data_IF_746556577408
#
_entry.id   IF_746556577408
#
_cell.length_a   1.000
_cell.length_b   1.000
_cell.length_c   1.000
_cell.angle_alpha   90.00
_cell.angle_beta   90.00
_cell.angle_gamma   90.00
#
_symmetry.space_group_name_H-M   'P 1'
#
loop_
_entity.id
_entity.type
_entity.pdbx_description
1 polymer ?
#
# COMPACT_ATOMS: atom_id res chain seq x y z
N UNK A 1 -14.18 -2.33 -23.91
CA UNK A 1 -13.96 -1.36 -22.80
C UNK A 1 -15.23 -0.51 -22.59
N UNK A 2 -16.60 -0.23 -23.06
CA UNK A 2 -17.72 0.37 -22.68
C UNK A 2 -18.02 -1.15 -21.51
N UNK A 3 -18.10 -1.89 -22.01
CA UNK A 3 -19.07 -3.16 -20.85
C UNK A 3 -18.09 -3.44 -19.71
N UNK A 4 -17.26 -3.01 -19.54
CA UNK A 4 -16.18 -3.42 -18.06
C UNK A 4 -16.20 -1.57 -17.14
N UNK A 5 -16.78 -0.38 -18.28
CA UNK A 5 -17.58 0.64 -17.00
C UNK A 5 -18.67 0.47 -16.74
N UNK A 6 -19.63 -0.21 -17.42
CA UNK A 6 -21.12 -0.52 -16.77
C UNK A 6 -20.86 -1.42 -15.54
N UNK A 7 -19.74 -2.73 -15.60
CA UNK A 7 -19.35 -3.49 -14.90
C UNK A 7 -19.31 -2.97 -13.41
N UNK A 8 -18.49 -1.75 -13.59
CA UNK A 8 -17.89 -1.15 -12.33
C UNK A 8 -18.98 -0.45 -12.03
N UNK A 9 -20.06 0.61 -12.55
CA UNK A 9 -21.27 0.69 -12.45
C UNK A 9 -21.76 0.12 -11.44
N UNK A 10 -22.24 -0.87 -12.11
CA UNK A 10 -23.04 -2.22 -11.58
C UNK A 10 -22.76 -2.84 -9.56
N UNK A 11 -21.09 -2.90 -9.74
CA UNK A 11 -20.38 -2.97 -8.49
C UNK A 11 -20.65 -2.01 -7.61
N UNK A 12 -20.78 -0.70 -8.31
CA UNK A 12 -21.02 0.49 -7.32
C UNK A 12 -22.38 0.38 -6.62
N UNK A 13 -23.34 0.47 -7.41
CA UNK A 13 -24.94 0.43 -7.37
C UNK A 13 -24.66 -0.51 -6.00
N UNK A 14 -24.36 -1.95 -6.07
CA UNK A 14 -24.67 -3.27 -5.05
C UNK A 14 -24.00 -2.92 -3.61
N UNK A 15 -22.83 -2.15 -4.01
CA UNK A 15 -22.08 -1.66 -2.76
C UNK A 15 -22.67 -1.11 -2.00
N UNK A 16 -23.37 0.55 -2.39
CA UNK A 16 -24.07 1.14 -2.17
C UNK A 16 -25.31 1.05 -1.75
N UNK A 17 -26.20 -0.21 -2.36
CA UNK A 17 -27.19 -0.55 -1.39
C UNK A 17 -26.95 -1.18 -0.31
N UNK A 18 -25.84 -2.35 -0.20
CA UNK A 18 -25.40 -2.60 0.68
C UNK A 18 -25.04 -2.10 2.04
N UNK A 19 -24.43 -0.52 1.74
CA UNK A 19 -24.88 0.31 2.73
C UNK A 19 -25.75 0.72 3.20
N UNK A 20 -26.85 0.50 2.95
CA UNK A 20 -27.93 0.86 3.45
C UNK A 20 -28.95 -0.44 4.00
N UNK A 21 -28.54 -1.69 3.93
CA UNK A 21 -29.07 -2.72 4.51
C UNK A 21 -28.77 -2.94 6.01
N UNK A 22 -30.05 -3.44 6.61
CA UNK A 22 -29.55 -3.45 8.39
C UNK A 22 -28.37 -4.01 8.74
N UNK A 23 -27.79 -4.57 7.86
CA UNK A 23 -26.35 -5.48 8.09
C UNK A 23 -25.12 -4.62 7.63
N UNK A 24 -25.41 -3.09 7.41
CA UNK A 24 -24.78 -2.54 7.09
C UNK A 24 -23.97 -1.11 8.41
N UNK A 25 -25.32 -1.49 8.98
CA UNK A 25 -24.82 -0.83 10.66
C UNK A 25 -24.23 -1.55 11.68
N UNK A 26 -23.89 -2.68 11.31
CA UNK A 26 -23.00 -3.15 12.03
C UNK A 26 -21.41 -2.79 12.39
N UNK A 27 -21.26 -1.46 13.17
CA UNK A 27 -19.90 -1.33 13.38
C UNK A 27 -19.36 -2.01 14.40
N UNK A 28 -18.23 -3.10 13.87
CA UNK A 28 -17.72 -4.07 14.22
C UNK A 28 -17.68 -5.34 14.69
N UNK A 29 -18.79 -6.10 13.87
CA UNK A 29 -19.26 -7.32 14.02
C UNK A 29 -19.23 -8.19 12.63
N UNK A 30 -18.15 -8.92 12.00
CA UNK A 30 -18.40 -9.66 11.18
C UNK A 30 -19.69 -9.07 10.38
N UNK A 31 -19.27 -8.77 9.11
CA UNK A 31 -19.54 -9.02 7.14
C UNK A 31 -21.25 -9.41 7.31
N UNK A 32 -22.27 -8.43 6.89
CA UNK A 32 -23.53 -8.37 6.49
C UNK A 32 -23.38 -10.02 5.68
N UNK A 33 -24.21 -10.86 5.60
CA UNK A 33 -24.96 -11.96 4.87
C UNK A 33 -23.99 -12.34 3.61
N UNK A 34 -23.04 -12.91 2.97
CA UNK A 34 -22.39 -12.39 1.76
C UNK A 34 -23.45 -13.25 0.91
N UNK A 35 -24.42 -13.61 0.88
CA UNK A 35 -25.76 -14.77 -0.15
C UNK A 35 -26.42 -13.17 -0.43
N UNK A 36 -26.60 -12.32 0.87
CA UNK A 36 -27.33 -11.40 0.54
C UNK A 36 -26.98 -10.26 -0.71
N UNK A 37 -25.72 -10.17 -0.40
CA UNK A 37 -24.87 -9.19 -1.28
C UNK A 37 -24.90 -9.61 -2.76
N UNK A 38 -24.64 -11.08 -2.63
CA UNK A 38 -24.74 -11.63 -3.72
C UNK A 38 -26.39 -11.68 -4.62
N UNK A 39 -27.29 -11.86 -4.04
CA UNK A 39 -28.94 -11.81 -4.58
C UNK A 39 -29.07 -9.86 -5.17
N UNK A 40 -28.72 -8.99 -4.29
CA UNK A 40 -28.51 -8.21 -4.64
C UNK A 40 -27.24 -7.59 -6.37
N UNK A 41 -26.60 -8.25 -6.63
CA UNK A 41 -25.66 -7.88 -7.14
C UNK A 41 -26.04 -8.65 -8.67
N UNK A 42 -27.14 -9.86 -8.23
CA UNK A 42 -27.97 -10.52 -9.60
C UNK A 42 -28.90 -9.80 -9.54
N UNK A 43 -29.94 -8.77 -9.12
CA UNK A 43 -30.77 -8.38 -9.45
C UNK A 43 -30.44 -6.64 -10.10
N UNK A 44 -29.02 -6.13 -9.78
CA UNK A 44 -28.98 -5.02 -10.42
C UNK A 44 -27.92 -5.81 -11.84
N UNK A 45 -27.69 -6.48 -12.04
CA UNK A 45 -27.22 -7.27 -13.32
C UNK A 45 -28.44 -7.47 -13.93
N UNK A 46 -29.33 -7.56 -13.73
CA UNK A 46 -30.71 -8.52 -14.42
C UNK A 46 -31.15 -6.89 -14.56
N UNK A 47 -31.63 -5.93 -13.77
CA UNK A 47 -32.22 -4.49 -14.56
C UNK A 47 -31.39 -3.86 -15.40
N UNK A 48 -30.24 -3.41 -14.78
CA UNK A 48 -29.10 -2.48 -15.42
C UNK A 48 -28.24 -2.85 -16.69
N UNK A 49 -28.07 -3.86 -16.72
CA UNK A 49 -26.80 -4.70 -17.03
C UNK A 49 -27.48 -5.43 -17.94
N UNK A 50 -28.67 -5.60 -18.66
CA UNK A 50 -29.17 -7.02 -19.30
C UNK A 50 -27.60 -8.06 -20.22
N UNK A 51 -27.78 -9.00 -20.39
CA UNK A 51 -26.21 -9.89 -20.62
C UNK A 51 -25.27 -9.81 -20.48
N UNK A 52 -24.71 -9.22 -19.00
CA UNK A 52 -23.88 -9.32 -18.04
C UNK A 52 -23.90 -10.25 -16.78
N UNK A 53 -24.94 -11.07 -17.04
CA UNK A 53 -25.37 -11.44 -15.82
C UNK A 53 -24.35 -13.03 -15.53
N UNK A 54 -23.50 -13.30 -16.59
CA UNK A 54 -22.45 -14.64 -16.37
C UNK A 54 -21.20 -13.37 -16.67
N UNK A 55 -21.00 -12.29 -16.36
CA UNK A 55 -19.68 -11.45 -16.40
C UNK A 55 -18.87 -12.12 -15.06
N UNK A 56 -17.47 -13.18 -14.97
CA UNK A 56 -17.19 -13.02 -13.79
C UNK A 56 -16.15 -12.31 -13.24
N UNK A 57 -16.28 -11.23 -14.02
CA UNK A 57 -15.39 -9.92 -13.76
C UNK A 57 -16.05 -8.94 -12.88
N UNK A 58 -17.51 -8.87 -12.99
CA UNK A 58 -18.35 -8.36 -11.64
C UNK A 58 -17.85 -9.01 -10.47
N UNK A 59 -18.38 -10.33 -10.48
CA UNK A 59 -18.46 -11.13 -9.46
C UNK A 59 -16.98 -11.09 -8.43
N UNK A 60 -16.27 -11.58 -9.43
CA UNK A 60 -14.70 -11.64 -9.35
C UNK A 60 -14.23 -10.36 -8.28
N UNK A 61 -14.45 -8.95 -9.01
CA UNK A 61 -14.63 -7.45 -8.16
C UNK A 61 -15.07 -7.39 -6.99
N UNK A 62 -16.43 -8.00 -7.13
CA UNK A 62 -17.01 -7.72 -5.78
C UNK A 62 -16.54 -8.49 -5.00
N UNK A 63 -16.37 -9.71 -4.70
CA UNK A 63 -15.71 -10.53 -3.86
C UNK A 63 -13.94 -10.20 -3.46
N UNK A 64 -13.65 -9.73 -4.05
CA UNK A 64 -12.38 -8.80 -4.11
C UNK A 64 -12.48 -7.86 -3.01
N UNK A 65 -13.37 -7.03 -3.29
CA UNK A 65 -13.45 -5.50 -2.28
C UNK A 65 -14.09 -6.31 -1.15
N UNK A 66 -14.75 -7.42 -0.88
CA UNK A 66 -15.26 -7.98 0.05
C UNK A 66 -14.22 -8.38 1.04
N UNK A 67 -13.55 -9.38 0.67
CA UNK A 67 -12.78 -9.81 1.18
C UNK A 67 -11.15 -8.82 1.24
N UNK A 68 -11.00 -7.48 1.13
CA UNK A 68 -9.83 -7.23 1.11
C UNK A 68 -10.58 -5.30 1.76
N UNK A 69 -12.07 -5.29 2.06
CA UNK A 69 -12.34 -3.90 2.99
C UNK A 69 -11.61 -3.44 3.68
N UNK A 70 -11.08 -4.26 4.96
CA UNK A 70 -10.48 -3.10 5.71
C UNK A 70 -9.45 -3.09 5.82
N UNK A 71 -8.46 -3.81 5.13
CA UNK A 71 -7.45 -3.07 4.57
C UNK A 71 -7.40 -2.23 3.52
N UNK A 72 -8.33 -2.32 2.32
CA UNK A 72 -8.76 -0.88 1.34
C UNK A 72 -9.44 0.42 2.34
N UNK A 73 -9.92 0.17 3.58
CA UNK A 73 -10.27 1.60 3.79
C UNK A 73 -9.34 1.86 5.08
N UNK A 74 -7.99 0.86 5.42
CA UNK A 74 -6.93 1.34 6.23
C UNK A 74 -6.14 2.44 4.73
N UNK A 75 -5.54 1.78 3.83
CA UNK A 75 -5.33 2.11 3.07
C UNK A 75 -5.95 3.55 2.79
N UNK A 76 -7.03 3.67 2.50
CA UNK A 76 -7.99 5.07 2.42
C UNK A 76 -7.82 6.03 3.08
N UNK A 77 -8.08 5.55 4.58
CA UNK A 77 -7.80 6.27 5.87
C UNK A 77 -6.46 6.50 5.60
N UNK A 78 -5.05 6.33 5.81
CA UNK A 78 -3.51 6.56 5.21
C UNK A 78 -3.72 7.47 4.62
N UNK A 79 -4.08 7.55 3.36
CA UNK A 79 -4.14 8.66 2.19
C UNK A 79 -5.02 9.45 2.54
N UNK A 80 -5.81 9.25 2.93
CA UNK A 80 -7.05 11.21 2.80
C UNK A 80 -7.31 10.92 4.68
N UNK A 81 -6.20 11.12 5.36
CA UNK A 81 -6.65 11.42 6.82
C UNK A 81 -7.06 12.24 7.03
N UNK A 82 -7.49 13.94 6.42
CA UNK A 82 -8.98 14.19 6.63
C UNK A 82 -9.83 14.59 6.23
N UNK A 83 -9.78 12.84 6.19
CA UNK A 83 -11.51 12.84 5.51
C UNK A 83 -11.19 10.81 6.40
N UNK A 84 -11.58 11.04 8.03
CA UNK A 84 -12.51 9.73 8.32
C UNK A 84 -13.15 8.66 7.36
N UNK A 85 -13.38 7.68 7.79
CA UNK A 85 -13.89 6.66 6.27
C UNK A 85 -15.48 6.96 6.54
N UNK A 86 -16.06 7.49 7.80
CA UNK A 86 -17.23 7.78 8.05
C UNK A 86 -17.78 9.07 7.83
N UNK A 87 -16.56 9.98 7.67
CA UNK A 87 -16.94 11.26 6.75
C UNK A 87 -16.51 11.36 5.18
N UNK A 88 -16.42 10.49 4.58
CA UNK A 88 -16.08 10.44 3.14
C UNK A 88 -17.67 9.84 2.78
N UNK A 89 -18.25 10.48 1.52
CA UNK A 89 -19.18 10.16 1.06
C UNK A 89 -19.56 8.41 0.67
N UNK A 90 -20.96 7.94 1.03
CA UNK A 90 -20.83 6.38 1.04
C UNK A 90 -20.18 6.23 -0.92
N UNK A 91 -21.20 7.16 -1.85
CA UNK A 91 -20.48 6.61 -3.44
C UNK A 91 -18.69 7.17 -3.25
N UNK A 92 -18.17 7.94 -2.67
CA UNK A 92 -16.91 8.41 -3.11
C UNK A 92 -16.22 6.99 -2.03
N UNK A 93 -16.53 6.54 -1.31
CA UNK A 93 -15.93 5.75 -0.24
C UNK A 93 -15.86 4.44 -0.99
N UNK A 94 -17.05 3.70 -1.87
CA UNK A 94 -17.20 2.52 -2.66
C UNK A 94 -16.17 2.81 -3.73
N UNK A 95 -16.64 3.78 -4.57
CA UNK A 95 -15.42 4.18 -5.86
C UNK A 95 -13.71 4.00 -5.42
N UNK A 96 -13.31 4.95 -4.24
CA UNK A 96 -12.16 4.26 -3.77
C UNK A 96 -12.17 2.55 -3.46
N UNK A 97 -12.85 1.89 -2.86
CA UNK A 97 -12.67 0.78 -2.76
C UNK A 97 -12.61 0.17 -4.09
N UNK A 98 -13.64 0.46 -5.19
CA UNK A 98 -13.39 -0.33 -6.48
C UNK A 98 -12.00 0.03 -6.76
N UNK A 99 -11.61 1.01 -6.63
CA UNK A 99 -9.98 1.62 -7.75
C UNK A 99 -8.91 1.42 -6.72
N UNK A 100 -9.16 0.91 -5.96
CA UNK A 100 -7.85 0.61 -4.92
C UNK A 100 -8.02 -0.67 -5.03
N UNK A 101 -8.81 -1.77 -5.32
CA UNK A 101 -8.72 -2.85 -5.27
C UNK A 101 -8.40 -3.47 -6.85
N UNK A 102 -8.90 -2.74 -7.77
CA UNK A 102 -8.03 -2.97 -9.06
C UNK A 102 -6.58 -2.56 -9.18
N UNK A 103 -6.60 -1.27 -8.29
CA UNK A 103 -5.15 -1.29 -8.44
C UNK A 103 -4.21 -1.75 -7.91
N UNK A 104 -4.38 -2.69 -6.61
CA UNK A 104 -3.70 -3.13 -5.85
C UNK A 104 -3.62 -4.63 -6.13
N UNK A 105 -4.71 -4.87 -6.29
CA UNK A 105 -4.98 -6.24 -6.26
C UNK A 105 -5.38 -6.75 -7.68
N UNK A 106 -5.51 -6.11 -8.65
CA UNK A 106 -5.96 -6.39 -10.15
C UNK A 106 -5.24 -7.11 -10.61
N UNK A 107 -5.13 -7.83 -11.98
CA UNK A 107 -4.34 -7.83 -12.65
C UNK A 107 -3.85 -6.80 -13.91
N UNK A 108 -2.82 -6.41 -13.88
CA UNK A 108 -2.66 -5.29 -14.91
C UNK A 108 -2.08 -5.75 -16.27
N UNK A 109 -2.16 -6.90 -16.58
CA UNK A 109 -2.58 -6.97 -18.07
C UNK A 109 -3.77 -6.61 -18.68
N UNK A 110 -4.98 -7.24 -17.20
CA UNK A 110 -6.40 -6.88 -17.84
C UNK A 110 -6.66 -5.56 -17.91
N UNK A 111 -6.27 -4.80 -16.52
CA UNK A 111 -6.65 -3.44 -15.95
C UNK A 111 -5.55 -2.73 -16.15
N UNK A 112 -4.73 -2.17 -16.94
CA UNK A 112 -3.55 -1.19 -16.18
C UNK A 112 -4.08 -0.14 -15.40
N UNK A 113 -3.01 0.12 -14.42
CA UNK A 113 -3.11 0.94 -13.57
C UNK A 113 -4.06 2.39 -13.73
N UNK A 114 -3.53 2.99 -14.77
CA UNK A 114 -4.02 4.72 -15.13
C UNK A 114 -5.08 4.11 -15.92
N UNK A 115 -5.14 2.98 -16.23
CA UNK A 115 -7.32 3.06 -16.71
C UNK A 115 -7.93 2.69 -15.30
N UNK A 116 -7.57 1.98 -14.04
CA UNK A 116 -8.12 1.62 -12.84
C UNK A 116 -8.08 3.26 -12.33
N UNK A 117 -7.17 3.75 -12.22
CA UNK A 117 -7.48 5.20 -11.86
C UNK A 117 -8.22 5.95 -12.45
N UNK A 118 -8.41 6.16 -13.92
CA UNK A 118 -9.56 6.93 -14.60
C UNK A 118 -10.61 6.33 -14.62
N UNK A 119 -11.19 5.00 -14.87
CA UNK A 119 -12.42 4.57 -14.73
C UNK A 119 -12.98 4.76 -13.49
N UNK A 120 -12.31 4.60 -12.31
CA UNK A 120 -13.09 5.37 -10.65
C UNK A 120 -12.96 7.08 -10.74
N UNK A 121 -12.68 7.42 -11.27
CA UNK A 121 -12.64 9.54 -11.52
C UNK A 121 -14.33 9.61 -12.55
N UNK A 122 -14.29 8.48 -13.47
CA UNK A 122 -15.25 8.81 -14.15
C UNK A 122 -16.44 7.97 -13.84
N UNK A 123 -16.46 6.88 -12.67
CA UNK A 123 -17.41 6.63 -11.45
C UNK A 123 -17.79 8.27 -10.57
N UNK A 124 -16.87 8.64 -10.33
CA UNK A 124 -17.12 9.92 -9.25
C UNK A 124 -17.53 10.84 -9.87
N UNK A 125 -17.41 11.47 -10.85
CA UNK A 125 -17.67 12.21 -12.10
C UNK A 125 -19.53 12.01 -12.67
N UNK A 126 -19.73 10.73 -12.41
CA UNK A 126 -20.79 10.20 -12.74
C UNK A 126 -22.13 10.10 -11.33
N UNK A 127 -21.54 9.83 -10.73
CA UNK A 127 -22.08 9.29 -9.23
C UNK A 127 -21.95 10.13 -7.64
N UNK A 128 -20.84 10.94 -8.02
CA UNK A 128 -20.45 11.52 -6.75
C UNK A 128 -21.13 12.93 -7.30
N UNK A 129 -20.76 13.98 -5.95
CA UNK A 129 -20.73 15.82 -6.44
C UNK A 129 -19.58 16.29 -6.61
N UNK A 130 -19.62 17.81 -6.97
CA UNK A 130 -18.83 18.43 -8.13
C UNK A 130 -17.44 17.48 -7.61
N UNK A 131 -17.15 17.92 -6.22
CA UNK A 131 -15.12 17.76 -5.92
C UNK A 131 -15.26 16.18 -5.82
N UNK A 132 -16.02 15.29 -6.09
CA UNK A 132 -15.77 13.89 -5.90
C UNK A 132 -14.79 13.16 -6.67
N UNK A 133 -14.93 13.61 -8.42
CA UNK A 133 -13.55 13.30 -9.55
C UNK A 133 -12.28 13.88 -8.67
N UNK A 134 -11.90 14.79 -8.06
CA UNK A 134 -10.74 15.58 -7.67
C UNK A 134 -10.32 14.74 -6.64
N UNK A 135 -11.31 14.71 -5.57
CA UNK A 135 -10.94 13.60 -4.55
C UNK A 135 -10.44 12.45 -5.10
N UNK A 136 -11.31 12.01 -5.62
CA UNK A 136 -10.73 10.09 -6.22
C UNK A 136 -9.75 10.08 -6.65
N UNK A 137 -9.10 11.22 -7.94
CA UNK A 137 -8.16 11.24 -8.58
C UNK A 137 -7.19 11.49 -7.32
N UNK A 138 -7.03 12.37 -6.48
CA UNK A 138 -5.85 12.43 -5.53
C UNK A 138 -5.62 11.45 -4.58
N UNK A 139 -6.44 10.95 -3.93
CA UNK A 139 -6.11 9.81 -3.29
C UNK A 139 -5.84 8.59 -4.12
N UNK A 140 -6.37 7.95 -5.14
CA UNK A 140 -5.74 7.04 -6.34
C UNK A 140 -4.67 7.30 -6.50
N UNK A 141 -4.43 8.83 -7.20
CA UNK A 141 -2.92 9.19 -7.69
C UNK A 141 -1.88 9.38 -6.28
N UNK A 142 -2.30 9.23 -4.91
CA UNK A 142 -0.90 9.21 -3.98
C UNK A 142 -0.82 7.73 -3.67
N UNK A 143 -1.99 7.06 -3.64
CA UNK A 143 -1.33 5.36 -3.52
C UNK A 143 -0.40 4.70 -4.64
N UNK A 144 -0.99 4.89 -6.02
CA UNK A 144 0.32 4.77 -7.46
C UNK A 144 1.21 5.48 -7.34
N UNK A 145 1.70 6.53 -6.88
CA UNK A 145 2.64 6.94 -6.50
C UNK A 145 3.70 5.91 -5.32
N UNK A 146 3.41 5.92 -4.20
CA UNK A 146 3.43 5.48 -3.12
C UNK A 146 3.84 3.81 -3.73
N UNK A 147 3.34 2.82 -4.47
CA UNK A 147 3.66 1.89 -4.67
C UNK A 147 4.42 1.21 -5.78
N UNK A 148 5.31 2.66 -6.22
CA UNK A 148 5.94 2.98 -7.74
C UNK A 148 5.46 2.31 -9.08
N UNK A 149 5.83 3.52 -9.85
CA UNK A 149 4.96 3.81 -10.98
C UNK A 149 5.37 2.83 -12.03
N UNK A 150 4.82 1.70 -12.50
CA UNK A 150 5.37 0.92 -13.13
C UNK A 150 6.00 1.23 -14.57
N UNK A 151 7.27 1.29 -14.97
CA UNK A 151 7.91 1.98 -16.46
C UNK A 151 8.43 3.30 -16.12
N UNK A 152 8.23 3.91 -14.75
CA UNK A 152 9.51 4.83 -14.27
C UNK A 152 10.84 4.07 -13.63
N UNK A 153 11.95 4.06 -14.72
CA UNK A 153 13.36 3.64 -13.68
C UNK A 153 13.27 5.39 -12.92
N UNK A 154 13.21 4.91 -11.92
CA UNK A 154 14.08 6.08 -11.15
C UNK A 154 15.26 6.87 -12.13
N UNK A 155 15.15 7.46 -13.55
CA UNK A 155 16.25 8.14 -13.58
C UNK A 155 15.93 9.28 -12.68
N UNK A 156 17.48 9.23 -12.28
CA UNK A 156 18.07 10.47 -11.54
C UNK A 156 18.32 11.76 -12.67
N UNK A 157 17.24 12.90 -11.97
CA UNK A 157 17.81 13.76 -11.77
C UNK A 157 16.49 15.12 -11.45
N UNK A 158 16.51 15.69 -10.44
CA UNK A 158 16.12 16.73 -10.05
C UNK A 158 16.94 18.10 -9.46
N UNK A 159 17.40 18.36 -10.58
CA UNK A 159 17.73 19.61 -11.02
C UNK A 159 16.17 20.44 -11.84
N UNK A 160 15.40 20.88 -11.37
CA UNK A 160 14.46 21.68 -12.13
C UNK A 160 14.03 23.18 -11.99
N UNK A 161 14.69 23.53 -12.91
CA UNK A 161 14.33 24.52 -13.74
C UNK A 161 13.52 24.10 -14.65
N UNK A 162 11.65 24.71 -14.84
CA UNK A 162 10.95 23.53 -15.31
C UNK A 162 10.46 25.55 -15.90
N UNK A 163 10.95 25.49 -17.63
CA UNK A 163 10.31 26.28 -18.27
C UNK A 163 8.99 25.56 -18.64
N UNK A 164 8.33 25.81 -17.61
CA UNK A 164 6.80 26.19 -18.43
C UNK A 164 5.95 27.10 -18.70
N UNK A 165 5.59 27.53 -19.85
CA UNK A 165 4.57 28.01 -20.55
C UNK A 165 3.16 27.70 -20.29
N UNK A 166 2.76 29.01 -19.63
CA UNK A 166 1.64 29.39 -18.98
C UNK A 166 0.46 28.44 -19.56
N UNK A 167 -0.24 28.03 -17.79
CA UNK A 167 -1.25 28.61 -17.49
C UNK A 167 -1.59 28.91 -16.05
N UNK A 168 -2.19 30.09 -15.98
CA UNK A 168 -2.53 30.76 -14.55
C UNK A 168 -3.39 30.39 -13.86
N UNK A 169 -3.28 30.28 -12.33
CA UNK A 169 -4.30 30.02 -11.49
C UNK A 169 -4.01 28.24 -10.61
N UNK A 170 -2.97 28.13 -10.12
CA UNK A 170 -2.60 27.60 -8.93
C UNK A 170 -0.77 27.54 -8.84
N UNK A 171 -1.14 28.81 -6.81
CA UNK A 171 0.27 28.89 -6.40
C UNK A 171 0.38 27.71 -5.61
N UNK A 172 1.29 26.67 -6.96
CA UNK A 172 2.03 25.65 -6.00
C UNK A 172 3.60 26.21 -5.81
N UNK A 173 4.39 26.86 -5.13
CA UNK A 173 5.49 26.73 -5.16
C UNK A 173 6.40 25.83 -4.79
N UNK A 174 7.51 25.61 -5.15
CA UNK A 174 8.25 24.00 -5.26
C UNK A 174 8.84 23.77 -3.85
N UNK A 175 8.22 22.79 -2.94
CA UNK A 175 8.47 22.90 -1.80
C UNK A 175 10.19 22.88 -1.70
N UNK A 176 10.72 23.41 -0.95
CA UNK A 176 11.96 23.88 -0.46
C UNK A 176 12.29 22.61 0.32
N UNK A 177 12.99 21.46 0.07
CA UNK A 177 13.35 20.17 0.75
C UNK A 177 13.81 19.90 1.76
N UNK A 178 15.39 22.02 1.98
CA UNK A 178 15.95 21.86 3.08
C UNK A 178 14.96 22.77 3.90
N UNK A 179 13.60 22.97 3.76
CA UNK A 179 13.02 23.30 5.28
C UNK A 179 12.27 22.25 5.55
N UNK A 180 12.26 21.33 5.07
CA UNK A 180 11.62 19.93 5.51
C UNK A 180 11.67 19.26 7.03
N UNK A 181 10.91 19.23 8.18
CA UNK A 181 11.07 18.16 8.77
C UNK A 181 11.86 16.40 8.66
N UNK A 182 13.17 16.83 8.98
CA UNK A 182 13.77 15.71 8.88
C UNK A 182 13.47 14.38 9.66
N UNK A 183 12.96 13.33 9.40
CA UNK A 183 13.04 12.45 10.33
C UNK A 183 13.80 11.45 10.20
N UNK A 184 14.38 11.12 10.41
CA UNK A 184 15.62 9.81 10.94
C UNK A 184 14.78 8.45 10.98
N UNK A 185 15.09 7.32 10.25
CA UNK A 185 14.94 6.28 10.71
C UNK A 185 15.82 4.50 10.05
N UNK A 186 15.80 4.24 10.98
CA UNK A 186 16.77 3.14 11.55
C UNK A 186 15.92 1.79 11.11
N UNK A 187 16.73 0.37 9.84
CA UNK A 187 15.74 -0.47 9.26
C UNK A 187 16.99 -1.79 9.23
N UNK A 188 16.48 -2.60 9.40
CA UNK A 188 17.33 -4.31 9.42
C UNK A 188 17.00 -5.24 8.42
N UNK A 189 17.17 -5.46 7.54
CA UNK A 189 17.25 -6.72 7.08
C UNK A 189 17.72 -7.75 7.67
N UNK A 190 16.61 -8.53 8.97
CA UNK A 190 17.02 -9.55 9.73
C UNK A 190 17.42 -11.30 9.02
N UNK A 191 18.62 -11.64 9.06
CA UNK A 191 18.39 -13.34 8.74
C UNK A 191 18.71 -14.05 9.94
N UNK A 192 18.12 -15.14 9.83
CA UNK A 192 18.64 -16.09 10.51
C UNK A 192 18.61 -17.59 9.60
N UNK A 193 19.25 -18.89 10.55
CA UNK A 193 19.92 -19.92 10.15
C UNK A 193 18.66 -20.88 10.27
N UNK A 194 17.80 -21.59 9.73
CA UNK A 194 16.69 -22.21 9.57
C UNK A 194 17.37 -23.87 9.81
N UNK A 195 17.49 -24.53 10.94
CA UNK A 195 17.67 -25.54 11.22
C UNK A 195 19.69 -25.75 11.53
N UNK A 196 19.85 -26.07 12.62
CA UNK A 196 21.82 -26.66 13.11
C UNK A 196 21.77 -27.18 12.63
N UNK A 197 22.29 -27.62 11.45
CA UNK A 197 22.76 -28.84 10.69
C UNK A 197 23.68 -27.96 9.44
N UNK A 198 24.76 -28.42 9.14
CA UNK A 198 25.87 -27.65 8.10
C UNK A 198 25.31 -27.01 6.53
N UNK A 199 24.28 -27.39 6.23
CA UNK A 199 22.89 -26.82 5.91
C UNK A 199 22.01 -26.25 6.02
N UNK A 200 22.09 -25.36 6.71
CA UNK A 200 21.10 -24.46 7.46
C UNK A 200 20.33 -23.15 6.47
N UNK A 201 19.45 -23.48 6.11
CA UNK A 201 19.00 -22.06 5.53
C UNK A 201 18.59 -21.21 5.69
N UNK A 202 19.22 -19.99 5.03
CA UNK A 202 19.27 -18.35 5.14
C UNK A 202 17.68 -18.03 5.03
N UNK A 203 17.10 -17.41 6.20
CA UNK A 203 16.07 -17.01 6.14
C UNK A 203 16.03 -15.83 6.26
N UNK A 204 15.34 -14.84 5.59
CA UNK A 204 15.25 -13.47 5.72
C UNK A 204 13.88 -12.80 6.61
N UNK A 205 13.67 -11.93 7.39
CA UNK A 205 12.19 -11.43 8.01
C UNK A 205 12.03 -10.07 7.29
N UNK A 206 10.75 -10.38 6.68
CA UNK A 206 10.23 -9.41 5.59
C UNK A 206 8.60 -8.95 6.79
N UNK A 207 8.46 -7.63 6.56
CA UNK A 207 7.21 -7.17 6.90
C UNK A 207 6.12 -7.03 5.86
N UNK A 208 4.89 -7.09 5.51
CA UNK A 208 4.20 -7.12 4.76
C UNK A 208 3.29 -5.87 4.63
N UNK A 209 3.04 -5.18 3.79
CA UNK A 209 2.46 -3.90 3.99
C UNK A 209 1.14 -3.80 3.58
N UNK A 210 0.18 -3.05 3.88
CA UNK A 210 -1.04 -2.62 3.35
C UNK A 210 -1.23 -2.57 1.95
N UNK A 211 -0.25 -2.51 0.79
CA UNK A 211 0.07 -2.13 -0.32
C UNK A 211 0.22 -2.92 -0.85
N UNK A 212 0.58 -4.23 -0.20
CA UNK A 212 0.28 -5.51 -0.75
C UNK A 212 2.35 -5.96 -1.11
N UNK A 213 2.70 -5.12 -0.36
CA UNK A 213 4.42 -5.23 -1.11
C UNK A 213 4.99 -6.10 0.61
N UNK A 214 6.33 -7.21 0.29
CA UNK A 214 6.82 -7.07 1.42
C UNK A 214 8.14 -5.98 1.59
N UNK A 215 8.88 -5.48 2.91
CA UNK A 215 9.86 -4.70 2.72
C UNK A 215 10.38 -5.15 4.13
N UNK A 216 11.09 -4.10 4.32
CA UNK A 216 12.52 -4.38 5.86
C UNK A 216 11.62 -3.66 6.81
N UNK A 217 11.95 -4.03 8.00
CA UNK A 217 11.12 -3.86 9.00
C UNK A 217 12.18 -2.37 9.19
N UNK A 218 11.46 -1.19 9.68
CA UNK A 218 12.16 0.24 10.10
C UNK A 218 11.33 0.98 11.02
N UNK A 219 12.20 1.63 11.74
CA UNK A 219 11.44 2.42 13.02
C UNK A 219 11.96 3.71 13.31
N UNK A 220 11.59 4.40 13.94
CA UNK A 220 12.27 5.57 14.19
C UNK A 220 13.13 6.33 15.07
N UNK A 221 14.39 7.03 15.01
CA UNK A 221 15.12 7.29 15.57
C UNK A 221 15.41 8.46 16.47
N UNK A 222 15.20 8.51 18.30
CA UNK A 222 14.47 9.51 18.90
C UNK A 222 16.11 10.44 18.69
N UNK A 223 15.88 11.61 19.38
CA UNK A 223 17.07 12.16 19.67
C UNK A 223 18.10 11.82 20.79
N UNK A 224 19.18 11.57 20.23
CA UNK A 224 20.45 11.64 21.13
C UNK A 224 20.73 10.03 20.86
N UNK A 225 19.90 9.56 20.31
CA UNK A 225 20.22 7.78 20.16
C UNK A 225 20.91 7.62 18.87
N UNK A 226 21.83 6.36 18.46
CA UNK A 226 22.51 5.67 17.52
C UNK A 226 21.54 5.02 16.72
N UNK A 227 21.70 5.18 15.24
CA UNK A 227 21.16 4.42 14.24
C UNK A 227 20.99 2.98 14.57
N UNK A 228 22.49 2.52 15.18
CA UNK A 228 22.22 0.89 15.35
C UNK A 228 21.16 0.55 16.80
N UNK A 229 21.81 1.51 17.86
CA UNK A 229 20.29 1.39 18.82
C UNK A 229 18.81 1.35 18.60
N UNK A 230 18.97 2.18 17.80
CA UNK A 230 17.62 2.51 17.55
C UNK A 230 17.15 1.86 16.89
N UNK A 231 17.88 1.07 15.57
CA UNK A 231 17.01 -0.09 15.25
C UNK A 231 17.01 -1.59 15.47
N UNK A 232 18.05 -1.79 16.53
CA UNK A 232 17.49 -2.41 17.63
C UNK A 232 16.43 -2.68 18.36
N UNK A 233 16.37 -1.27 18.70
CA UNK A 233 14.65 -1.30 19.69
C UNK A 233 14.11 -1.23 19.07
N UNK A 234 13.80 -0.95 17.67
CA UNK A 234 12.22 -1.01 16.78
C UNK A 234 12.13 -2.18 15.55
N UNK A 235 13.22 -2.67 15.99
CA UNK A 235 12.87 -3.83 15.16
C UNK A 235 12.72 -5.15 16.54
N UNK A 236 12.82 -5.06 17.12
CA UNK A 236 12.44 -5.94 18.63
C UNK A 236 11.02 -5.45 18.68
N UNK A 237 10.60 -4.05 19.16
CA UNK A 237 9.61 -3.62 18.89
C UNK A 237 8.36 -4.58 17.76
N UNK A 238 8.66 -4.30 16.56
CA UNK A 238 7.68 -4.18 15.64
C UNK A 238 7.47 -5.23 14.82
N UNK A 239 8.71 -6.22 15.57
CA UNK A 239 8.46 -7.93 14.87
C UNK A 239 8.95 -9.17 15.87
N UNK A 240 9.01 -8.13 17.13
CA UNK A 240 9.30 -9.56 18.16
C UNK A 240 10.89 -9.86 18.12
N UNK A 241 12.31 -9.16 17.31
CA UNK A 241 13.39 -9.82 17.16
C UNK A 241 14.40 -9.39 18.35
N UNK A 242 15.21 -9.96 18.56
CA UNK A 242 16.35 -9.30 19.29
C UNK A 242 17.43 -9.82 18.17
N UNK A 243 18.26 -8.67 17.92
CA UNK A 243 18.88 -8.41 16.56
C UNK A 243 20.51 -8.15 16.82
N UNK A 244 21.56 -8.63 16.13
CA UNK A 244 22.75 -7.87 16.51
C UNK A 244 23.52 -7.23 14.70
N UNK A 245 23.54 -6.52 14.79
CA UNK A 245 24.22 -5.74 13.75
C UNK A 245 25.57 -5.80 12.83
N UNK A 246 25.38 -6.45 12.27
CA UNK A 246 26.81 -7.21 11.53
C UNK A 246 27.16 -5.77 10.36
N UNK A 247 26.59 -5.25 9.72
CA UNK A 247 26.98 -4.42 8.38
C UNK A 247 26.19 -3.46 7.77
N UNK A 248 26.31 -2.25 7.40
CA UNK A 248 25.79 -1.05 6.95
C UNK A 248 25.31 -1.71 5.75
N UNK A 249 23.92 -1.92 5.15
CA UNK A 249 23.34 -1.90 4.12
C UNK A 249 23.56 -0.70 2.97
N UNK A 250 22.92 0.33 3.26
CA UNK A 250 23.23 1.65 2.33
C UNK A 250 21.76 2.91 3.59
N UNK A 251 22.10 3.74 2.59
CA UNK A 251 21.13 4.94 2.88
C UNK A 251 20.32 4.81 2.07
N UNK A 252 19.00 5.24 1.99
CA UNK A 252 17.82 6.23 1.29
C UNK A 252 16.95 7.51 1.60
N UNK A 253 16.80 8.14 0.84
CA UNK A 253 15.85 9.58 1.22
C UNK A 253 15.07 9.60 0.36
N UNK A 254 13.33 9.81 0.86
CA UNK A 254 12.51 10.06 0.14
C UNK A 254 11.50 11.39 0.97
N UNK A 255 10.63 12.11 0.62
CA UNK A 255 9.76 12.61 0.62
C UNK A 255 8.80 11.99 1.35
N UNK A 256 8.24 11.57 2.14
CA UNK A 256 6.67 11.04 2.92
C UNK A 256 5.70 12.32 3.06
N UNK A 257 4.79 12.13 2.93
CA UNK A 257 3.71 13.44 3.27
C UNK A 257 2.78 12.23 4.67
N UNK A 258 3.10 13.34 5.32
CA UNK A 258 2.52 12.81 6.55
C UNK A 258 0.83 13.67 6.76
N UNK A 259 -0.03 12.89 6.82
CA UNK A 259 -1.36 13.67 7.22
C UNK A 259 -1.45 14.92 8.33
N UNK A 260 -1.57 14.42 9.37
CA UNK A 260 -1.20 15.87 10.50
C UNK A 260 0.37 16.35 10.58
N UNK A 261 1.28 15.60 10.00
CA UNK A 261 2.67 16.64 9.98
C UNK A 261 3.27 17.18 9.20
N UNK A 262 2.27 17.31 8.01
CA UNK A 262 3.40 17.63 6.25
C UNK A 262 3.99 16.72 6.07
N UNK A 263 4.90 16.93 4.47
CA UNK A 263 5.88 16.84 4.27
C UNK A 263 6.91 16.87 5.66
N UNK A 264 7.41 15.52 5.23
CA UNK A 264 8.67 14.88 5.72
C UNK A 264 9.86 14.37 5.10
N UNK A 265 11.23 14.93 4.84
CA UNK A 265 12.21 13.80 4.67
C UNK A 265 12.42 13.04 5.36
N UNK A 266 12.36 11.62 5.22
CA UNK A 266 12.70 10.31 5.26
C UNK A 266 14.41 10.44 4.81
N UNK A 267 14.87 10.30 6.14
CA UNK A 267 16.14 9.62 6.18
C UNK A 267 16.58 8.43 6.67
N UNK A 268 16.42 7.02 5.91
CA UNK A 268 16.35 5.61 6.38
C UNK A 268 17.96 5.20 5.99
N UNK A 269 18.60 4.69 7.26
CA UNK A 269 19.48 3.83 7.35
C UNK A 269 19.48 2.56 7.33
N UNK A 270 19.74 1.33 6.33
CA UNK A 270 19.69 -0.22 6.33
C UNK A 270 20.58 -0.88 6.90
N UNK A 271 20.56 -1.58 7.97
CA UNK A 271 21.55 -2.38 8.49
C UNK A 271 21.17 -4.45 8.40
N UNK A 272 22.17 -4.73 7.97
CA UNK A 272 22.31 -6.20 8.26
C UNK A 272 22.61 -6.40 9.32
N UNK A 273 21.23 -7.54 9.97
CA UNK A 273 21.17 -7.94 11.11
C UNK A 273 21.01 -9.35 11.57
N UNK A 274 21.93 -9.97 12.59
CA UNK A 274 21.75 -11.64 12.64
C UNK A 274 20.73 -11.50 13.94
N UNK A 275 19.74 -12.46 13.44
CA UNK A 275 18.48 -13.15 15.12
C UNK A 275 18.87 -14.45 14.94
N UNK A 276 18.26 -15.10 16.38
CA UNK A 276 17.98 -16.50 16.43
C UNK A 276 16.91 -16.91 15.68
N UNK A 277 16.62 -17.64 14.69
CA UNK A 277 15.38 -18.20 14.61
C UNK A 277 13.75 -18.24 15.18
N UNK A 278 12.83 -17.82 15.50
CA UNK A 278 11.99 -17.54 16.24
C UNK A 278 10.60 -16.80 15.58
N UNK A 279 9.64 -17.37 16.11
CA UNK A 279 8.50 -17.02 15.42
C UNK A 279 8.34 -14.90 15.48
N UNK A 280 7.44 -14.38 14.35
CA UNK A 280 8.11 -13.40 14.35
C UNK A 280 6.33 -12.70 14.51
N UNK A 281 6.65 -11.67 15.67
CA UNK A 281 5.02 -10.98 16.24
C UNK A 281 4.99 -9.87 15.97
N UNK A 282 4.30 -9.31 15.17
CA UNK A 282 3.98 -8.09 14.45
C UNK A 282 3.20 -7.18 15.32
N UNK A 283 3.94 -5.80 15.98
CA UNK A 283 3.22 -5.17 16.31
C UNK A 283 1.73 -3.99 15.78
N UNK A 284 0.75 -4.26 16.23
CA UNK A 284 -0.30 -3.69 16.04
C UNK A 284 -0.13 -1.92 15.38
N UNK A 285 0.79 -1.78 14.12
CA UNK A 285 1.10 -0.64 13.74
C UNK A 285 -0.07 -0.01 12.49
N UNK A 286 -0.25 0.77 12.17
CA UNK A 286 -0.70 1.15 11.29
C UNK A 286 0.04 1.45 10.00
N UNK A 287 -0.13 0.32 8.95
CA UNK A 287 0.38 0.19 7.62
C UNK A 287 1.02 -0.80 7.79
N UNK A 288 1.10 -2.22 8.29
CA UNK A 288 1.15 -3.43 8.19
C UNK A 288 0.30 -4.73 8.31
N UNK A 289 0.25 -5.26 7.93
CA UNK A 289 -0.62 -6.47 8.12
C UNK A 289 -0.07 -7.53 8.56
N UNK A 290 1.64 -8.08 8.08
CA UNK A 290 1.47 -9.53 8.24
C UNK A 290 3.19 -9.36 8.40
N UNK A 291 3.89 -10.31 8.99
CA UNK A 291 5.49 -10.64 9.53
C UNK A 291 5.73 -12.10 8.84
N UNK A 292 6.68 -12.53 7.98
CA UNK A 292 7.31 -13.72 7.83
C UNK A 292 8.49 -13.73 7.28
N UNK A 293 9.06 -14.99 7.47
CA UNK A 293 10.84 -15.37 7.35
C UNK A 293 10.23 -16.09 6.06
N UNK A 294 10.93 -15.74 4.66
CA UNK A 294 11.12 -16.33 3.51
C UNK A 294 12.54 -16.42 3.90
N UNK A 295 12.65 -17.76 2.50
CA UNK A 295 13.96 -18.51 2.36
C UNK A 295 14.71 -17.32 1.51
N UNK A 296 15.81 -17.30 1.55
CA UNK A 296 16.92 -16.04 0.38
C UNK A 296 16.62 -16.54 -0.78
N UNK A 297 16.82 -17.74 -1.22
CA UNK A 297 16.24 -18.00 -2.64
C UNK A 297 14.79 -17.66 -3.17
N UNK A 298 13.72 -17.30 -1.85
CA UNK A 298 12.32 -17.31 -2.51
C UNK A 298 12.40 -16.12 -2.67
N UNK A 299 13.13 -14.99 -2.22
CA UNK A 299 13.10 -13.23 -2.20
C UNK A 299 12.74 -12.82 -3.63
N UNK A 300 13.41 -12.99 -4.60
CA UNK A 300 13.10 -12.57 -5.96
C UNK A 300 11.53 -12.86 -6.89
N UNK A 301 11.20 -13.72 -5.95
CA UNK A 301 9.42 -14.19 -5.91
C UNK A 301 8.64 -13.00 -5.56
N UNK A 302 9.36 -12.45 -4.73
CA UNK A 302 8.31 -11.57 -3.89
C UNK A 302 7.72 -10.36 -4.35
N UNK A 303 6.62 -9.75 -3.92
CA UNK A 303 6.56 -8.38 -4.49
C UNK A 303 7.22 -7.27 -3.41
N UNK A 304 8.26 -6.89 -4.03
CA UNK A 304 8.95 -5.61 -2.91
C UNK A 304 8.98 -4.63 -3.95
N UNK A 305 9.63 -3.74 -3.22
CA UNK A 305 9.80 -2.30 -3.79
C UNK A 305 11.42 -2.30 -4.20
N UNK A 306 11.48 -1.61 -5.52
CA UNK A 306 12.65 -1.42 -6.07
C UNK A 306 13.84 -0.97 -5.18
N UNK A 307 13.21 -0.37 -4.80
CA UNK A 307 14.42 0.73 -3.96
C UNK A 307 15.58 -0.33 -2.68
N UNK A 308 14.67 -1.34 -2.40
CA UNK A 308 15.26 -2.58 -1.29
C UNK A 308 16.03 -3.34 -1.96
N UNK A 309 15.82 -3.56 -3.29
CA UNK A 309 16.39 -4.88 -4.33
C UNK A 309 17.52 -4.74 -3.88
N UNK A 310 18.74 -3.22 -3.98
CA UNK A 310 19.97 -3.33 -4.24
C UNK A 310 20.41 -3.72 -2.73
N UNK A 311 19.82 -3.66 -1.79
CA UNK A 311 19.90 -3.71 0.05
C UNK A 311 19.87 -4.76 0.11
N UNK A 312 18.86 -5.88 -0.25
CA UNK A 312 18.66 -7.27 -0.27
C UNK A 312 20.08 -8.19 -0.97
N UNK A 313 20.33 -7.05 -2.36
CA UNK A 313 21.07 -8.05 -3.13
C UNK A 313 22.69 -8.07 -2.27
N UNK A 314 23.07 -6.35 -1.96
CA UNK A 314 24.35 -6.46 -1.02
C UNK A 314 24.36 -7.31 0.18
N UNK A 315 23.64 -7.67 0.92
CA UNK A 315 22.83 -8.68 1.96
C UNK A 315 23.35 -9.96 1.49
N UNK A 316 22.74 -10.30 0.15
CA UNK A 316 23.32 -11.38 -0.28
C UNK A 316 24.82 -11.86 -0.35
N UNK A 317 25.22 -10.68 -1.00
CA UNK A 317 26.68 -10.02 -1.29
C UNK A 317 27.50 -10.88 -0.06
N UNK A 318 26.88 -10.07 1.10
CA UNK A 318 27.69 -10.11 2.52
C UNK A 318 27.50 -11.74 3.11
N UNK A 319 26.66 -12.12 3.08
CA UNK A 319 26.69 -13.77 3.38
C UNK A 319 26.81 -14.36 2.79
N UNK A 320 26.86 -14.41 1.41
CA UNK A 320 27.89 -15.61 0.37
C UNK A 320 29.26 -15.63 0.98
N UNK A 321 29.40 -15.12 1.36
CA UNK A 321 30.96 -14.50 1.36
C UNK A 321 31.47 -15.35 2.80
N UNK A 322 30.33 -15.72 3.94
CA UNK A 322 30.55 -16.34 5.20
C UNK A 322 30.66 -17.78 4.65
#
# INVERSE_FOLDING_TARGET
MANRHLSRSIVLQTLFEWDFSPLGENKGKKSGDPEKIKQALIRNLKEFAPGLEDDAFVSNLLDQILKKQAMIDEIIEATAPDWPIDKISIVDRNILRIGLTELLFGDRKEVPPKVAINEAIELAKTFGGENSGKFVNGVLGAVYKEIGEPGKEHQKEHPIISNRKKDSNSSKEPVDIAKLPVEKKGAALVYAQKNNKENGKIMFALVHDVFGYWTISKGGIEEEESEENATVREIKKEIGLDIKIEAKLGENEYVAAHPSKGKSLKKVVYFLAHSEYKELELEESGGLDGARWFEMAKVPELRIYNDIIPLIAKAVEILSKK
#
